data_IF_314661920089
#
_entry.id   IF_314661920089
#
_cell.length_a   1.000
_cell.length_b   1.000
_cell.length_c   1.000
_cell.angle_alpha   90.00
_cell.angle_beta   90.00
_cell.angle_gamma   90.00
#
_symmetry.space_group_name_H-M   'P 1'
#
loop_
_entity.id
_entity.type
_entity.pdbx_description
1 polymer ?
#
# COMPACT_ATOMS: atom_id res chain seq x y z
N UNK A 1 0.37 -37.70 -55.45
CA UNK A 1 -0.36 -37.42 -54.43
C UNK A 1 0.52 -35.86 -54.11
N UNK A 2 -0.72 -34.93 -53.77
CA UNK A 2 -0.53 -33.18 -53.06
C UNK A 2 -0.94 -33.46 -51.84
N UNK A 3 -0.27 -33.16 -50.96
CA UNK A 3 0.11 -32.98 -49.53
C UNK A 3 -0.35 -31.53 -49.25
N UNK A 4 -1.49 -31.17 -49.30
CA UNK A 4 -1.54 -29.55 -48.78
C UNK A 4 -1.62 -29.19 -47.08
N UNK A 5 -0.35 -28.83 -46.84
CA UNK A 5 -0.45 -28.63 -45.41
C UNK A 5 -1.28 -27.38 -45.03
N UNK A 6 -1.90 -27.81 -43.99
CA UNK A 6 -2.72 -26.52 -43.38
C UNK A 6 -2.11 -25.97 -41.87
N UNK A 7 -1.19 -24.85 -42.16
CA UNK A 7 -1.06 -24.41 -40.89
C UNK A 7 -2.17 -23.81 -40.08
N UNK A 8 -2.71 -24.51 -39.33
CA UNK A 8 -3.59 -24.37 -38.03
C UNK A 8 -3.09 -23.05 -37.19
N UNK A 9 -3.12 -21.69 -37.25
CA UNK A 9 -2.39 -20.23 -36.34
C UNK A 9 -3.55 -20.34 -35.22
N UNK A 10 -3.10 -20.66 -34.16
CA UNK A 10 -3.69 -20.68 -32.69
C UNK A 10 -3.71 -18.87 -32.33
N UNK A 11 -5.02 -18.56 -32.58
CA UNK A 11 -4.96 -17.14 -31.83
C UNK A 11 -5.40 -17.13 -30.61
N UNK A 12 -4.21 -16.52 -29.62
CA UNK A 12 -4.54 -17.04 -28.63
C UNK A 12 -5.12 -15.23 -28.33
N UNK A 13 -6.28 -15.19 -27.88
CA UNK A 13 -7.49 -14.74 -27.05
C UNK A 13 -7.23 -13.71 -25.94
N UNK A 14 -6.02 -12.94 -26.14
CA UNK A 14 -6.10 -12.70 -24.96
C UNK A 14 -7.09 -11.90 -24.20
N UNK A 15 -8.19 -12.68 -23.31
CA UNK A 15 -9.35 -11.61 -22.60
C UNK A 15 -8.66 -10.75 -21.57
N UNK A 16 -8.80 -9.60 -22.50
CA UNK A 16 -8.68 -8.00 -21.92
C UNK A 16 -10.08 -8.19 -20.97
N UNK A 17 -9.75 -8.40 -19.27
CA UNK A 17 -10.70 -8.06 -18.39
C UNK A 17 -10.79 -6.75 -18.47
N UNK A 18 -11.65 -6.25 -18.70
CA UNK A 18 -12.05 -4.67 -19.11
C UNK A 18 -12.40 -4.23 -17.56
N UNK A 19 -11.41 -3.16 -17.06
CA UNK A 19 -11.86 -2.74 -15.67
C UNK A 19 -13.18 -2.28 -15.12
N UNK A 20 -13.60 -2.64 -13.82
CA UNK A 20 -14.68 -2.80 -13.60
C UNK A 20 -15.11 -0.69 -13.55
N UNK A 21 -16.16 -0.45 -13.81
CA UNK A 21 -16.82 1.20 -12.93
C UNK A 21 -16.98 1.12 -11.77
N UNK A 22 -16.73 1.71 -11.06
CA UNK A 22 -17.68 2.37 -9.53
C UNK A 22 -18.10 3.39 -9.85
N UNK A 23 -19.26 3.92 -10.32
CA UNK A 23 -20.31 4.96 -10.58
C UNK A 23 -21.38 5.40 -9.85
N UNK A 24 -21.78 4.09 -9.01
CA UNK A 24 -22.73 4.10 -8.04
C UNK A 24 -22.42 3.31 -7.03
N UNK A 25 -23.49 3.85 -5.83
CA UNK A 25 -23.37 3.01 -4.29
C UNK A 25 -23.57 1.69 -4.78
N UNK A 26 -23.21 0.37 -3.87
CA UNK A 26 -23.18 -0.86 -4.19
C UNK A 26 -24.79 -0.50 -3.02
N UNK A 27 -25.78 -1.58 -3.40
CA UNK A 27 -27.13 -1.67 -2.64
C UNK A 27 -26.61 -1.85 -0.94
N UNK A 28 -27.74 -1.10 -0.55
CA UNK A 28 -27.72 -0.74 1.04
C UNK A 28 -26.32 -0.01 1.49
N UNK A 29 -25.52 0.25 0.85
CA UNK A 29 -24.79 1.25 0.98
C UNK A 29 -24.92 2.74 1.80
N UNK A 30 -24.53 2.87 2.97
CA UNK A 30 -24.23 4.47 3.33
C UNK A 30 -23.47 5.06 2.01
N UNK A 31 -24.19 6.40 1.79
CA UNK A 31 -23.47 7.38 0.69
C UNK A 31 -23.27 8.64 1.16
N UNK A 32 -21.88 8.64 1.45
CA UNK A 32 -21.00 10.01 1.51
C UNK A 32 -20.95 10.51 0.35
N UNK A 33 -21.29 12.32 0.25
CA UNK A 33 -21.30 13.37 -0.61
C UNK A 33 -21.25 14.67 -0.12
N UNK A 34 -20.50 15.58 -1.06
CA UNK A 34 -20.64 16.82 -0.80
C UNK A 34 -22.19 17.69 -0.59
N UNK A 35 -22.86 16.56 -1.80
CA UNK A 35 -24.39 16.90 -1.60
C UNK A 35 -25.30 15.90 -1.96
N UNK A 36 -26.14 15.98 -1.72
CA UNK A 36 -27.29 14.59 -1.87
C UNK A 36 -26.96 13.32 -1.61
N UNK A 37 -26.19 13.37 -0.31
CA UNK A 37 -25.58 11.98 0.30
C UNK A 37 -26.25 12.15 1.62
N UNK A 38 -26.29 10.55 2.07
CA UNK A 38 -26.49 10.76 3.95
C UNK A 38 -25.79 11.44 4.67
N UNK A 39 -24.61 11.27 4.54
CA UNK A 39 -23.52 12.24 5.23
C UNK A 39 -22.72 13.52 4.22
N UNK A 40 -22.64 14.36 4.86
CA UNK A 40 -21.12 14.88 3.86
C UNK A 40 -19.63 15.47 4.42
N UNK A 41 -19.35 14.11 5.36
CA UNK A 41 -18.51 13.35 5.66
C UNK A 41 -17.83 12.36 6.04
N UNK A 42 -17.07 11.87 5.63
CA UNK A 42 -16.87 10.60 6.17
C UNK A 42 -16.66 10.38 7.54
N UNK A 43 -16.06 10.91 8.22
CA UNK A 43 -16.11 11.02 10.07
C UNK A 43 -17.95 10.87 10.68
N UNK A 44 -18.42 11.35 10.08
CA UNK A 44 -20.46 11.61 10.31
C UNK A 44 -20.63 10.31 9.68
N UNK A 45 -20.41 9.40 8.33
CA UNK A 45 -21.12 8.14 8.21
C UNK A 45 -20.37 7.21 8.91
N UNK A 46 -18.91 7.29 9.52
CA UNK A 46 -18.63 6.40 10.30
C UNK A 46 -19.22 6.10 11.81
N UNK A 47 -19.63 7.26 12.07
CA UNK A 47 -20.24 7.57 13.46
C UNK A 47 -21.43 7.26 13.26
N UNK A 48 -22.47 7.05 12.46
CA UNK A 48 -23.41 6.39 12.12
C UNK A 48 -23.53 4.63 12.24
N UNK A 49 -22.66 4.04 12.06
CA UNK A 49 -22.45 2.50 12.05
C UNK A 49 -22.25 2.06 13.51
N UNK A 50 -23.34 1.18 13.80
CA UNK A 50 -23.02 0.08 15.33
C UNK A 50 -21.23 -0.60 15.43
N UNK A 51 -20.59 -0.31 16.59
CA UNK A 51 -19.71 -0.87 16.95
C UNK A 51 -20.21 -2.05 17.15
N UNK A 52 -20.79 -2.47 17.47
CA UNK A 52 -21.28 -3.68 18.41
C UNK A 52 -21.98 -5.09 17.39
N UNK A 53 -22.39 -4.34 16.20
CA UNK A 53 -22.92 -5.02 15.19
C UNK A 53 -21.57 -5.99 14.45
N UNK A 54 -21.88 -7.03 13.89
CA UNK A 54 -21.22 -7.89 13.11
C UNK A 54 -21.35 -8.36 11.88
N UNK A 55 -22.63 -7.09 11.65
CA UNK A 55 -23.24 -7.17 10.20
C UNK A 55 -21.84 -6.54 9.47
N UNK A 56 -21.84 -6.77 8.22
CA UNK A 56 -21.13 -6.19 7.12
C UNK A 56 -21.35 -4.51 6.87
N UNK A 57 -20.62 -3.50 7.40
CA UNK A 57 -20.73 -2.21 6.58
C UNK A 57 -20.52 -2.21 5.51
N UNK A 58 -20.98 -1.24 4.72
CA UNK A 58 -20.70 -0.72 3.50
C UNK A 58 -21.16 0.62 2.77
N UNK A 59 -19.61 2.04 2.95
CA UNK A 59 -19.81 2.76 2.78
C UNK A 59 -19.59 2.90 1.31
N UNK A 60 -20.34 4.41 0.51
CA UNK A 60 -19.80 4.70 -1.12
C UNK A 60 -19.66 5.88 -0.77
N UNK A 61 -18.52 7.14 -1.13
CA UNK A 61 -17.88 8.13 -1.15
C UNK A 61 -18.53 8.64 -2.84
N UNK A 62 -18.86 9.74 -2.81
CA UNK A 62 -19.00 10.72 -4.44
C UNK A 62 -18.11 11.28 -4.61
N UNK A 63 -17.45 11.92 -5.37
CA UNK A 63 -16.26 12.53 -5.87
C UNK A 63 -16.65 13.79 -4.86
N UNK A 64 -14.98 14.34 -4.99
CA UNK A 64 -14.63 15.38 -4.00
C UNK A 64 -13.39 14.97 -3.20
N UNK A 65 -13.15 16.72 -2.51
CA UNK A 65 -11.95 16.71 -1.67
C UNK A 65 -13.08 16.85 0.03
N UNK A 66 -12.38 15.57 0.74
CA UNK A 66 -12.98 15.81 2.18
C UNK A 66 -11.94 16.23 2.75
N UNK A 67 -11.64 17.06 3.55
CA UNK A 67 -11.15 17.56 4.80
C UNK A 67 -11.10 17.08 5.98
N UNK A 68 -10.05 17.23 6.54
CA UNK A 68 -9.86 16.39 8.29
C UNK A 68 -9.77 15.34 8.20
N UNK A 69 -8.93 15.24 9.74
CA UNK A 69 -9.02 13.56 10.44
C UNK A 69 -10.35 12.91 9.95
N UNK A 70 -9.99 11.65 9.86
CA UNK A 70 -11.19 10.22 9.82
C UNK A 70 -10.18 9.42 10.79
N UNK A 71 -11.18 8.82 11.49
CA UNK A 71 -10.74 7.86 12.66
C UNK A 71 -11.82 6.76 12.99
N UNK A 72 -11.31 5.61 12.29
CA UNK A 72 -12.18 4.40 12.55
C UNK A 72 -12.05 3.63 13.89
N UNK A 73 -13.00 3.62 14.41
CA UNK A 73 -12.80 2.95 15.83
C UNK A 73 -12.72 1.11 15.54
N UNK A 74 -12.35 0.74 16.75
CA UNK A 74 -12.50 -0.79 16.43
C UNK A 74 -14.01 -1.36 15.92
N UNK A 75 -14.63 -2.12 15.21
CA UNK A 75 -16.46 -2.72 15.32
C UNK A 75 -16.17 -4.11 15.15
N UNK A 76 -16.93 -4.77 15.70
CA UNK A 76 -17.00 -6.07 15.58
C UNK A 76 -17.14 -7.00 14.10
N UNK A 77 -17.90 -6.28 13.28
CA UNK A 77 -18.27 -6.66 11.59
C UNK A 77 -17.29 -5.78 10.90
N UNK A 78 -17.61 -6.19 9.65
CA UNK A 78 -16.18 -5.64 8.63
C UNK A 78 -16.71 -4.73 7.75
N UNK A 79 -16.23 -3.85 7.65
CA UNK A 79 -16.25 -2.63 6.70
C UNK A 79 -15.60 -2.11 5.40
N UNK A 80 -16.53 -2.19 4.67
CA UNK A 80 -16.00 -1.76 3.46
C UNK A 80 -16.06 -0.58 2.82
N UNK A 81 -15.11 0.51 2.37
CA UNK A 81 -15.31 1.39 1.80
C UNK A 81 -15.16 1.60 0.14
N UNK A 82 -15.94 2.03 -0.30
CA UNK A 82 -15.64 2.24 -1.76
C UNK A 82 -16.07 4.05 -2.33
N UNK A 83 -14.82 4.32 -2.95
CA UNK A 83 -15.13 5.71 -4.27
C UNK A 83 -15.35 5.33 -5.25
N UNK A 84 -15.75 6.55 -5.66
CA UNK A 84 -16.18 6.75 -7.04
C UNK A 84 -14.72 6.52 -8.10
N UNK A 85 -15.06 5.71 -8.69
CA UNK A 85 -13.92 5.86 -10.03
C UNK A 85 -14.94 5.35 -11.10
N UNK A 86 -14.15 6.07 -12.50
CA UNK A 86 -14.44 5.28 -14.10
C UNK A 86 -13.83 3.82 -14.11
N UNK A 87 -12.57 3.66 -13.22
CA UNK A 87 -11.88 2.40 -13.67
C UNK A 87 -11.50 2.09 -11.92
N UNK A 88 -11.85 1.04 -11.50
CA UNK A 88 -11.57 0.65 -10.24
C UNK A 88 -9.80 -0.09 -10.01
N UNK A 89 -9.18 -0.51 -11.43
CA UNK A 89 -7.93 -1.12 -11.53
C UNK A 89 -7.16 -0.22 -11.42
N UNK A 90 -7.57 1.08 -11.70
CA UNK A 90 -6.38 2.53 -12.04
C UNK A 90 -6.33 3.13 -11.24
N UNK A 91 -5.83 3.41 -10.07
CA UNK A 91 -5.62 4.88 -8.73
C UNK A 91 -5.30 5.94 -9.71
N UNK A 92 -5.11 6.28 -11.10
CA UNK A 92 -4.75 7.23 -11.71
C UNK A 92 -6.76 7.81 -11.73
N UNK A 93 -7.52 7.12 -11.94
CA UNK A 93 -8.86 7.64 -12.31
C UNK A 93 -9.68 7.89 -10.66
N UNK A 94 -9.17 7.68 -9.11
CA UNK A 94 -9.58 8.48 -8.45
C UNK A 94 -10.12 9.58 -8.28
N UNK A 95 -11.73 9.62 -7.74
CA UNK A 95 -12.04 11.02 -7.96
C UNK A 95 -12.14 11.60 -6.18
N UNK A 96 -12.50 10.28 -5.28
CA UNK A 96 -12.31 11.11 -4.31
C UNK A 96 -10.70 10.75 -3.33
N UNK A 97 -10.73 12.28 -2.59
CA UNK A 97 -9.14 12.64 -2.19
C UNK A 97 -10.29 12.84 -0.90
N UNK A 98 -9.23 12.19 0.12
CA UNK A 98 -9.30 12.59 1.78
C UNK A 98 -7.82 12.85 1.90
N UNK A 99 -8.25 14.13 2.45
CA UNK A 99 -6.78 15.20 2.58
C UNK A 99 -6.82 15.73 4.41
N UNK A 100 -5.42 15.99 5.00
CA UNK A 100 -5.02 16.42 5.90
C UNK A 100 -3.21 17.30 5.82
N UNK A 101 -3.66 18.04 6.91
CA UNK A 101 -2.15 18.66 7.25
C UNK A 101 -1.88 18.11 8.55
N UNK A 102 -0.79 17.53 9.15
CA UNK A 102 -0.72 17.05 10.71
C UNK A 102 0.60 16.40 10.85
N UNK A 103 1.50 17.28 11.20
CA UNK A 103 2.58 16.10 11.75
C UNK A 103 2.63 15.86 13.09
N UNK A 104 3.02 14.44 13.28
CA UNK A 104 3.20 13.51 14.64
C UNK A 104 3.77 14.09 15.55
N UNK A 105 4.52 15.62 15.48
CA UNK A 105 5.18 16.33 16.69
C UNK A 105 3.85 17.32 17.10
N UNK A 106 3.23 18.11 15.91
CA UNK A 106 1.91 18.93 16.32
C UNK A 106 0.86 18.00 17.15
N UNK A 107 0.68 16.45 16.32
CA UNK A 107 -0.41 15.18 16.92
C UNK A 107 -0.04 14.92 17.95
N UNK A 108 0.95 14.32 18.68
CA UNK A 108 1.74 13.74 20.01
C UNK A 108 2.46 12.53 19.57
N UNK A 109 1.91 11.97 18.55
CA UNK A 109 2.33 10.53 18.12
C UNK A 109 2.38 10.65 16.38
N UNK A 110 3.27 9.35 16.17
CA UNK A 110 2.62 9.22 14.49
C UNK A 110 1.56 8.61 14.81
N UNK A 111 0.43 7.77 15.22
CA UNK A 111 -0.95 7.24 15.03
C UNK A 111 -1.54 8.17 14.59
N UNK A 112 -1.48 9.45 15.60
CA UNK A 112 -2.49 10.47 15.49
C UNK A 112 -2.29 11.38 14.84
N UNK A 113 -1.51 11.33 13.86
CA UNK A 113 -1.03 12.38 12.43
C UNK A 113 -1.68 12.01 11.09
N UNK A 114 -2.49 10.43 11.44
CA UNK A 114 -2.59 10.16 10.15
C UNK A 114 -3.80 10.64 9.65
N UNK A 115 -4.44 11.21 8.48
CA UNK A 115 -5.87 11.57 7.82
C UNK A 115 -6.45 10.63 8.01
N UNK A 116 -6.16 9.29 8.05
CA UNK A 116 -7.33 8.26 8.20
C UNK A 116 -6.12 7.22 9.39
N UNK A 117 -7.24 6.69 10.37
CA UNK A 117 -6.99 6.01 11.16
C UNK A 117 -7.78 4.81 11.27
N UNK A 118 -7.22 3.61 11.08
CA UNK A 118 -8.36 2.51 10.89
C UNK A 118 -7.65 1.20 12.27
N UNK A 119 -8.43 1.33 12.73
CA UNK A 119 -8.37 0.45 14.54
C UNK A 119 -9.24 -1.01 14.24
N UNK A 120 -10.08 -1.16 12.97
CA UNK A 120 -11.16 -1.65 13.14
C UNK A 120 -10.38 -2.96 12.05
N UNK A 121 -10.67 -4.53 12.17
CA UNK A 121 -10.35 -5.55 11.72
C UNK A 121 -11.14 -5.47 10.72
N UNK A 122 -10.62 -6.55 9.34
CA UNK A 122 -11.68 -7.14 8.50
C UNK A 122 -12.08 -5.56 7.28
N UNK A 123 -11.25 -4.72 6.74
CA UNK A 123 -11.29 -3.50 6.28
C UNK A 123 -10.68 -3.27 5.34
N UNK A 124 -11.60 -3.09 4.30
CA UNK A 124 -11.41 -2.76 2.99
C UNK A 124 -11.75 -1.43 2.56
N UNK A 125 -10.50 -0.93 1.44
CA UNK A 125 -10.45 0.33 1.17
C UNK A 125 -10.47 0.43 -0.49
N UNK A 126 -10.77 1.02 -1.12
CA UNK A 126 -11.07 1.05 -3.00
C UNK A 126 -11.16 2.88 -3.13
N UNK A 127 -10.23 2.82 -3.73
CA UNK A 127 -9.93 3.96 -4.91
C UNK A 127 -9.92 4.99 -4.26
N UNK A 128 -9.56 5.41 -3.20
CA UNK A 128 -9.51 6.76 -2.57
C UNK A 128 -8.02 7.15 -2.42
N UNK A 129 -7.77 8.57 -3.17
CA UNK A 129 -6.36 9.59 -2.55
C UNK A 129 -6.64 9.76 -1.18
N UNK A 130 -5.43 9.45 -0.42
CA UNK A 130 -5.08 9.65 0.74
C UNK A 130 -4.24 10.42 1.21
N UNK A 131 -4.18 11.50 1.50
CA UNK A 131 -3.19 12.20 1.29
C UNK A 131 -2.42 13.38 2.85
N UNK A 132 -1.86 13.02 3.65
CA UNK A 132 -1.10 13.98 4.23
C UNK A 132 -0.43 14.66 3.77
N UNK A 133 -0.73 15.98 3.81
CA UNK A 133 -0.04 17.62 2.63
C UNK A 133 1.12 17.93 3.77
N UNK A 134 1.39 17.55 4.60
CA UNK A 134 2.73 18.13 5.38
C UNK A 134 3.48 18.64 4.61
N UNK A 135 3.86 17.59 4.28
CA UNK A 135 5.48 17.53 3.38
C UNK A 135 6.76 17.50 4.15
N UNK A 136 7.39 17.49 3.41
CA UNK A 136 9.38 17.55 4.21
C UNK A 136 9.02 17.87 5.49
N UNK A 137 9.74 17.88 6.98
CA UNK A 137 10.65 18.33 8.21
C UNK A 137 10.03 17.51 9.41
N UNK A 138 8.88 16.34 9.02
CA UNK A 138 8.30 15.67 10.48
C UNK A 138 7.61 14.18 9.87
N UNK A 139 7.40 13.39 10.62
CA UNK A 139 7.00 12.05 10.34
C UNK A 139 5.06 12.88 10.28
N UNK A 140 4.56 12.11 8.90
CA UNK A 140 2.83 12.92 8.63
C UNK A 140 2.34 11.62 7.75
N UNK A 141 1.75 10.89 8.72
CA UNK A 141 1.13 9.39 7.95
C UNK A 141 -0.29 10.43 7.46
N UNK A 142 -0.41 9.42 6.08
CA UNK A 142 -1.22 9.17 5.07
C UNK A 142 -2.49 8.39 5.86
N UNK A 143 -2.49 7.34 6.21
CA UNK A 143 -2.61 6.38 7.27
C UNK A 143 -2.22 5.73 8.23
N UNK A 144 -2.80 5.23 9.21
CA UNK A 144 -2.43 4.32 10.38
C UNK A 144 -3.19 3.03 10.20
N UNK A 145 -2.79 2.15 9.72
CA UNK A 145 -3.45 0.59 9.50
C UNK A 145 -3.38 -0.22 10.91
N UNK A 146 -3.79 -0.27 11.87
CA UNK A 146 -3.62 -0.52 13.10
C UNK A 146 -4.42 -1.29 13.79
N UNK A 147 -5.37 -2.16 12.88
CA UNK A 147 -6.16 -3.26 12.56
C UNK A 147 -5.44 -4.15 11.88
N UNK A 148 -5.93 -5.77 12.26
CA UNK A 148 -5.61 -6.97 11.16
C UNK A 148 -6.71 -7.00 9.69
N UNK A 149 -6.13 -8.03 9.33
CA UNK A 149 -7.32 -8.19 7.90
C UNK A 149 -7.29 -7.22 7.52
N UNK A 150 -6.59 -6.23 6.72
CA UNK A 150 -6.92 -4.91 6.11
C UNK A 150 -6.40 -4.79 4.46
N UNK A 151 -7.16 -4.59 3.43
CA UNK A 151 -7.22 -4.36 2.19
C UNK A 151 -7.40 -3.31 1.61
N UNK A 152 -6.20 -2.74 0.75
CA UNK A 152 -6.47 -1.39 -0.12
C UNK A 152 -6.29 -2.18 -1.25
N UNK A 153 -7.03 -1.23 -2.25
CA UNK A 153 -7.19 -1.69 -3.86
C UNK A 153 -7.48 -0.29 -4.76
N UNK A 154 -6.23 0.06 -5.25
CA UNK A 154 -6.55 1.33 -6.54
C UNK A 154 -6.23 2.68 -5.36
N UNK A 155 -5.98 2.87 -4.31
CA UNK A 155 -5.63 3.58 -3.67
C UNK A 155 -4.40 4.50 -3.86
N UNK A 156 -4.27 6.02 -3.89
CA UNK A 156 -2.94 6.51 -3.96
C UNK A 156 -2.80 6.84 -1.88
N UNK A 157 -1.46 6.98 -1.88
CA UNK A 157 -0.75 6.96 -0.17
C UNK A 157 -0.01 8.09 -0.44
N UNK A 158 0.19 9.51 0.07
CA UNK A 158 0.86 10.79 -0.83
C UNK A 158 1.01 11.68 0.71
N UNK A 159 2.64 11.24 0.81
CA UNK A 159 2.80 12.08 2.03
C UNK A 159 4.64 12.42 1.65
N UNK A 160 5.76 12.12 2.85
CA UNK A 160 6.90 12.48 2.78
C UNK A 160 7.56 11.47 3.76
N UNK A 161 7.56 11.76 4.93
CA UNK A 161 7.94 10.87 5.80
C UNK A 161 6.76 9.84 6.09
N UNK A 162 7.04 8.69 6.80
CA UNK A 162 6.25 7.67 7.22
C UNK A 162 4.62 7.89 6.69
N UNK A 163 4.48 7.74 5.56
CA UNK A 163 3.36 7.62 4.43
C UNK A 163 2.46 6.79 5.22
N UNK A 164 2.76 5.64 5.36
CA UNK A 164 1.65 4.15 5.71
C UNK A 164 2.23 3.71 6.31
N UNK A 165 1.77 3.62 7.68
CA UNK A 165 2.02 2.97 9.24
C UNK A 165 1.13 1.55 9.13
N UNK A 166 2.08 0.20 9.11
CA UNK A 166 1.53 -1.10 8.82
C UNK A 166 1.70 -1.55 10.26
N UNK A 167 1.12 -0.97 11.18
CA UNK A 167 1.34 -1.64 12.58
C UNK A 167 0.80 -2.81 13.55
N UNK A 168 -0.34 -3.26 12.67
CA UNK A 168 -0.96 -4.51 12.78
C UNK A 168 -0.89 -5.59 11.42
N UNK A 169 -0.69 -6.78 11.95
CA UNK A 169 -0.28 -7.78 11.09
C UNK A 169 -1.53 -8.11 9.85
N UNK A 170 -1.08 -9.01 8.69
CA UNK A 170 -2.00 -9.20 7.79
C UNK A 170 -2.72 -7.66 6.87
N UNK A 171 -2.06 -7.31 6.31
CA UNK A 171 -2.18 -5.97 4.78
C UNK A 171 -2.09 -6.59 4.00
N UNK A 172 -2.85 -5.96 2.94
CA UNK A 172 -2.53 -6.19 1.41
C UNK A 172 -2.83 -4.94 0.48
N UNK A 173 -1.71 -4.39 -0.15
CA UNK A 173 -1.94 -2.96 -0.94
C UNK A 173 -2.26 -3.98 -2.32
N UNK A 174 -2.78 -3.26 -3.22
CA UNK A 174 -2.67 -4.15 -4.35
C UNK A 174 -2.76 -2.91 -5.32
N UNK A 175 -2.39 -2.67 -6.66
CA UNK A 175 -2.39 -1.78 -7.43
C UNK A 175 -2.39 -0.20 -7.21
N UNK A 176 -1.56 0.06 -6.19
CA UNK A 176 -1.98 1.00 -5.43
C UNK A 176 -0.57 2.21 -5.70
N UNK A 177 -0.78 3.46 -5.98
CA UNK A 177 -0.07 4.33 -5.72
C UNK A 177 0.70 4.94 -4.21
N UNK A 178 1.69 5.18 -3.66
CA UNK A 178 2.37 5.29 -2.75
C UNK A 178 3.79 6.05 -3.11
N UNK A 179 3.61 7.11 -2.43
CA UNK A 179 4.36 8.25 -2.47
C UNK A 179 4.93 8.71 -1.21
N UNK A 180 6.23 8.80 -0.99
CA UNK A 180 7.50 9.20 -0.02
C UNK A 180 8.31 9.33 -0.59
N UNK A 181 9.42 9.74 0.83
CA UNK A 181 10.89 10.10 0.79
C UNK A 181 11.47 9.28 1.75
N UNK A 182 10.91 9.26 3.15
CA UNK A 182 11.97 8.69 4.43
C UNK A 182 11.07 7.81 5.37
N UNK A 183 11.30 6.21 5.59
CA UNK A 183 10.66 5.51 6.21
C UNK A 183 9.83 5.57 5.49
N UNK A 184 8.76 5.53 4.64
CA UNK A 184 7.35 5.78 4.50
C UNK A 184 6.54 4.56 3.82
N UNK A 185 7.23 3.71 4.24
CA UNK A 185 6.22 2.21 4.29
C UNK A 185 6.85 1.52 5.53
N UNK A 186 6.60 1.78 6.82
CA UNK A 186 6.87 1.24 8.05
C UNK A 186 5.78 0.64 8.94
N UNK A 187 6.31 0.06 10.32
CA UNK A 187 5.33 -0.55 11.04
C UNK A 187 6.29 -1.04 12.17
N UNK A 188 5.69 -1.34 12.99
CA UNK A 188 6.31 -2.25 14.01
C UNK A 188 5.39 -3.56 14.16
N UNK A 189 4.44 -4.16 14.07
CA UNK A 189 4.12 -5.25 13.83
C UNK A 189 3.27 -5.97 12.14
N UNK A 190 3.77 -4.94 11.43
CA UNK A 190 3.09 -5.26 10.26
C UNK A 190 3.62 -6.40 9.18
N UNK A 191 2.88 -7.42 9.03
CA UNK A 191 2.78 -8.33 7.94
C UNK A 191 1.93 -8.02 6.92
N UNK A 192 3.02 -7.50 5.49
CA UNK A 192 1.84 -6.46 4.81
C UNK A 192 2.81 -6.88 3.34
N UNK A 193 2.08 -7.05 2.15
CA UNK A 193 2.13 -7.77 0.96
C UNK A 193 1.44 -6.14 0.27
N UNK A 194 2.76 -6.09 -0.25
CA UNK A 194 2.58 -4.93 -1.69
C UNK A 194 2.91 -5.84 -3.09
N UNK A 195 1.16 -5.58 -3.69
CA UNK A 195 1.27 -6.22 -5.34
C UNK A 195 1.08 -5.47 -6.22
N UNK A 196 2.07 -5.37 -7.18
CA UNK A 196 1.85 -4.75 -8.13
C UNK A 196 1.66 -3.12 -8.09
N UNK A 197 2.24 -2.35 -7.13
CA UNK A 197 2.26 -1.24 -6.40
C UNK A 197 2.97 -0.34 -7.41
N UNK A 198 2.50 1.02 -7.58
CA UNK A 198 3.42 1.63 -7.98
C UNK A 198 3.95 2.90 -6.40
N UNK A 199 5.60 2.53 -6.33
CA UNK A 199 6.18 3.51 -5.26
C UNK A 199 7.15 4.39 -5.56
N UNK A 200 6.81 5.83 -5.77
CA UNK A 200 7.21 6.53 -6.14
C UNK A 200 7.78 8.25 -5.38
N UNK A 201 9.26 7.86 -5.33
CA UNK A 201 10.04 8.38 -4.38
C UNK A 201 10.05 10.16 -4.89
N UNK A 202 9.92 10.40 -4.12
CA UNK A 202 9.44 12.59 -3.74
C UNK A 202 10.88 12.71 -3.15
N UNK A 203 11.75 12.39 -2.68
CA UNK A 203 13.09 12.73 -1.81
C UNK A 203 13.63 11.71 -1.24
N UNK A 204 15.24 12.10 -1.19
CA UNK A 204 16.06 10.93 -0.61
C UNK A 204 15.37 10.93 0.66
N UNK A 205 15.78 9.51 0.86
CA UNK A 205 15.86 8.46 2.16
C UNK A 205 15.62 6.84 1.76
N UNK A 206 14.38 6.44 2.28
CA UNK A 206 14.25 4.84 3.00
C UNK A 206 12.93 4.62 2.26
N UNK A 207 12.78 3.69 1.48
CA UNK A 207 11.66 3.04 1.19
C UNK A 207 11.00 2.54 2.30
N UNK A 208 11.31 1.39 2.88
CA UNK A 208 10.61 0.78 4.24
C UNK A 208 11.80 0.96 5.48
N UNK A 209 10.81 0.72 6.63
CA UNK A 209 11.60 0.94 7.75
C UNK A 209 10.95 -0.54 8.70
N UNK A 210 10.91 -1.51 8.39
CA UNK A 210 10.65 -2.17 9.42
C UNK A 210 10.91 -2.82 11.12
N UNK A 211 9.91 -2.55 12.00
CA UNK A 211 9.90 -2.36 12.78
C UNK A 211 9.68 -3.79 13.90
N UNK A 212 9.77 -4.44 13.00
CA UNK A 212 9.59 -5.70 14.00
C UNK A 212 11.11 -6.28 14.76
N UNK A 213 10.42 -6.86 15.96
CA UNK A 213 11.52 -6.67 17.30
C UNK A 213 11.65 -7.99 17.79
N UNK A 214 11.38 -9.08 16.77
CA UNK A 214 11.28 -10.38 17.66
C UNK A 214 11.41 -11.63 16.47
N UNK A 215 11.52 -12.78 16.83
CA UNK A 215 11.80 -13.75 15.33
C UNK A 215 10.54 -14.21 14.75
N UNK A 216 9.26 -13.54 15.31
CA UNK A 216 8.12 -13.86 14.24
C UNK A 216 7.51 -14.43 12.81
N UNK A 217 6.79 -14.71 12.54
CA UNK A 217 6.41 -14.71 10.89
C UNK A 217 6.16 -13.96 9.94
N UNK A 218 6.44 -12.26 10.42
CA UNK A 218 5.91 -11.44 9.47
C UNK A 218 6.78 -10.59 8.65
N UNK A 219 6.18 -10.51 7.40
CA UNK A 219 7.38 -9.81 6.55
C UNK A 219 7.07 -8.84 6.19
N UNK A 220 7.48 -7.64 5.43
CA UNK A 220 7.19 -6.83 3.87
C UNK A 220 7.23 -7.45 2.80
N UNK A 221 6.56 -7.81 1.83
CA UNK A 221 6.83 -8.19 0.66
C UNK A 221 6.35 -6.81 -0.85
N UNK A 222 7.06 -6.21 -1.16
CA UNK A 222 6.79 -5.50 -2.57
C UNK A 222 7.23 -6.47 -3.42
N UNK A 223 6.26 -6.94 -4.08
CA UNK A 223 6.05 -8.09 -5.35
C UNK A 223 5.08 -7.33 -6.36
N UNK A 224 6.00 -7.46 -7.62
CA UNK A 224 5.90 -6.67 -8.92
C UNK A 224 6.06 -5.28 -8.78
N UNK A 225 6.02 -4.80 -8.07
CA UNK A 225 6.63 -3.17 -7.72
C UNK A 225 6.71 -2.28 -9.20
N UNK A 226 6.50 -1.26 -9.04
CA UNK A 226 7.32 -0.39 -9.90
C UNK A 226 7.82 0.34 -8.99
N UNK A 227 9.13 0.95 -8.51
CA UNK A 227 10.05 1.79 -8.19
C UNK A 227 10.62 2.83 -8.74
N UNK A 228 10.46 4.24 -8.22
CA UNK A 228 10.81 4.87 -9.55
C UNK A 228 11.16 6.10 -8.85
N UNK A 229 11.50 7.37 -9.08
CA UNK A 229 11.43 8.59 -9.10
C UNK A 229 10.16 8.93 -9.53
N UNK A 230 9.95 10.05 -8.66
CA UNK A 230 8.02 10.38 -9.04
C UNK A 230 8.59 11.87 -10.30
N UNK A 231 7.29 11.64 -10.78
CA UNK A 231 7.71 12.38 -12.56
C UNK A 231 7.58 13.85 -12.13
N UNK A 232 8.25 14.34 -12.68
CA UNK A 232 8.56 15.78 -12.34
C UNK A 232 9.07 16.39 -11.37
N UNK A 233 9.43 15.66 -9.72
CA UNK A 233 10.44 15.83 -8.75
C UNK A 233 11.32 16.46 -8.80
N UNK A 234 12.35 15.79 -9.92
CA UNK A 234 13.73 16.38 -10.23
C UNK A 234 14.81 15.76 -8.71
N UNK A 235 14.13 14.25 -8.16
CA UNK A 235 14.52 13.50 -7.41
C UNK A 235 15.78 12.95 -8.28
N UNK A 236 17.25 13.28 -7.69
CA UNK A 236 18.36 12.57 -8.37
C UNK A 236 18.49 10.89 -8.42
N UNK A 237 19.41 10.56 -9.57
CA UNK A 237 19.56 9.49 -9.16
C UNK A 237 20.36 8.88 -8.35
N UNK A 238 20.32 7.32 -7.40
CA UNK A 238 20.64 7.13 -6.15
C UNK A 238 20.47 7.66 -4.92
N UNK A 239 18.85 8.13 -4.99
CA UNK A 239 19.00 8.92 -3.91
C UNK A 239 17.77 8.14 -2.97
N UNK A 240 17.62 7.09 -2.91
CA UNK A 240 17.10 6.37 -1.80
C UNK A 240 17.66 5.22 -1.71
N UNK A 241 17.17 4.02 -0.72
CA UNK A 241 17.48 2.63 -0.65
C UNK A 241 16.40 1.81 -0.14
N UNK A 242 16.05 0.58 -0.52
CA UNK A 242 15.00 0.05 -0.69
C UNK A 242 14.68 0.04 1.06
N UNK A 243 15.49 0.01 1.85
CA UNK A 243 14.46 0.22 3.54
C UNK A 243 16.38 0.37 4.25
N UNK A 244 15.81 0.40 5.36
CA UNK A 244 16.62 0.34 6.90
C UNK A 244 15.95 -0.92 7.93
N UNK A 245 16.95 -1.18 8.99
CA UNK A 245 15.84 -1.55 9.99
C UNK A 245 15.38 -0.66 11.18
N UNK A 246 14.37 -0.31 11.08
CA UNK A 246 13.98 0.33 12.29
C UNK A 246 14.00 -0.09 13.86
N UNK A 247 14.02 -1.70 14.09
CA UNK A 247 14.34 -2.71 15.09
C UNK A 247 15.54 -3.91 14.40
N UNK A 248 15.47 -4.47 15.21
CA UNK A 248 16.88 -5.63 15.03
C UNK A 248 16.82 -6.89 14.07
N UNK A 249 15.03 -7.04 13.96
CA UNK A 249 14.57 -8.26 13.49
C UNK A 249 14.39 -7.86 11.99
N UNK A 250 14.51 -6.54 11.61
CA UNK A 250 13.74 -5.82 10.72
C UNK A 250 13.89 -7.10 9.09
N UNK A 251 12.57 -6.93 8.62
CA UNK A 251 12.78 -8.10 7.78
C UNK A 251 11.54 -7.62 6.34
N UNK A 252 12.59 -7.68 5.56
CA UNK A 252 11.64 -7.12 4.02
C UNK A 252 12.45 -7.83 2.61
N UNK A 253 11.52 -8.26 1.92
CA UNK A 253 11.81 -9.06 0.44
C UNK A 253 11.52 -7.67 -0.37
N UNK A 254 11.96 -7.25 -1.52
CA UNK A 254 11.47 -6.72 -2.88
C UNK A 254 12.02 -7.77 -3.95
N UNK A 255 10.89 -8.32 -4.41
CA UNK A 255 10.96 -9.04 -5.08
C UNK A 255 10.02 -9.19 -7.06
N UNK A 256 10.32 -9.66 -7.92
CA UNK A 256 9.74 -9.44 -9.45
C UNK A 256 9.87 -7.96 -9.75
N UNK A 257 10.43 -6.94 -8.97
CA UNK A 257 10.13 -5.35 -9.24
C UNK A 257 11.00 -4.74 -10.25
N UNK A 258 10.73 -3.69 -11.11
CA UNK A 258 11.14 -2.82 -11.42
C UNK A 258 11.89 -1.84 -10.95
N UNK A 259 12.97 -1.15 -10.82
CA UNK A 259 13.67 -0.85 -9.73
C UNK A 259 14.56 0.57 -10.64
N UNK A 260 13.60 1.61 -10.69
CA UNK A 260 14.80 2.83 -11.67
C UNK A 260 15.79 2.97 -11.41
N UNK A 261 16.82 3.75 -11.56
CA UNK A 261 18.32 4.41 -11.08
C UNK A 261 18.18 5.18 -9.96
N UNK A 262 16.87 5.66 -9.23
CA UNK A 262 16.79 5.97 -7.97
C UNK A 262 17.34 5.44 -7.12
N UNK A 263 17.22 4.02 -6.88
CA UNK A 263 18.06 2.94 -5.59
C UNK A 263 19.66 3.14 -5.98
N UNK A 264 19.96 3.43 -4.79
CA UNK A 264 21.61 3.18 -4.66
C UNK A 264 21.83 1.72 -5.27
N UNK A 265 23.58 1.20 -5.67
CA UNK A 265 23.96 0.39 -5.92
C UNK A 265 24.18 -0.41 -4.55
N UNK A 266 24.04 0.09 -2.96
CA UNK A 266 24.22 -0.37 -1.84
C UNK A 266 22.73 -1.35 -1.89
N UNK A 267 21.85 -0.86 -2.15
CA UNK A 267 20.19 -1.25 -2.21
C UNK A 267 19.88 -0.88 -0.41
N UNK A 268 20.46 -0.94 0.39
CA UNK A 268 19.84 -1.24 1.81
C UNK A 268 21.18 -0.22 3.07
N UNK A 269 20.37 0.49 3.74
CA UNK A 269 21.16 0.83 4.77
C UNK A 269 20.91 0.27 6.06
N UNK A 270 21.78 0.50 7.05
CA UNK A 270 22.04 0.21 8.46
C UNK A 270 21.16 0.96 8.92
N UNK A 271 20.86 0.74 10.29
CA UNK A 271 20.52 2.26 11.65
C UNK A 271 21.00 2.63 12.11
N UNK A 272 21.81 3.31 11.64
CA UNK A 272 23.13 3.95 12.33
C UNK A 272 24.27 2.88 12.53
N UNK A 273 24.74 2.41 14.16
CA UNK A 273 25.77 1.55 14.15
C UNK A 273 24.75 0.19 14.73
N UNK A 274 23.71 0.44 14.55
CA UNK A 274 23.48 -0.66 14.88
C UNK A 274 23.48 -2.11 14.53
N UNK A 275 23.50 -3.27 15.05
CA UNK A 275 24.05 -4.65 14.20
C UNK A 275 22.67 -5.22 13.48
N UNK A 276 23.70 -5.90 12.27
CA UNK A 276 22.47 -6.03 11.04
C UNK A 276 22.10 -7.86 11.22
N UNK A 277 23.16 -9.02 12.53
CA UNK A 277 22.64 -10.04 12.60
C UNK A 277 21.87 -10.26 12.18
N UNK A 278 20.62 -9.94 13.33
CA UNK A 278 19.28 -10.75 12.79
C UNK A 278 18.30 -10.01 11.74
N UNK A 279 18.71 -8.89 10.94
CA UNK A 279 18.20 -8.35 9.67
C UNK A 279 18.28 -9.24 8.96
N UNK A 280 16.69 -9.80 7.92
CA UNK A 280 16.53 -10.16 7.33
C UNK A 280 15.94 -9.45 5.82
N UNK A 281 17.02 -8.72 4.75
CA UNK A 281 16.46 -8.13 3.76
C UNK A 281 17.04 -8.61 2.42
N UNK A 282 16.30 -8.81 1.51
CA UNK A 282 16.42 -10.04 0.79
C UNK A 282 15.63 -9.45 -1.03
N UNK A 283 16.26 -9.80 -1.84
CA UNK A 283 16.45 -9.62 -3.21
C UNK A 283 15.69 -10.97 -4.29
N UNK A 284 15.05 -10.91 -4.99
CA UNK A 284 14.53 -11.89 -6.20
C UNK A 284 14.18 -11.65 -7.43
N UNK A 285 14.56 -11.64 -8.56
CA UNK A 285 14.16 -11.17 -10.00
C UNK A 285 13.68 -9.85 -10.43
N UNK A 286 14.77 -9.18 -9.27
CA UNK A 286 13.84 -7.42 -10.04
C UNK A 286 15.15 -7.07 -11.53
N UNK A 287 14.33 -6.16 -11.96
CA UNK A 287 14.79 -5.74 -13.21
C UNK A 287 15.21 -4.27 -12.66
N UNK A 288 15.52 -3.53 -14.29
CA UNK A 288 15.58 -1.91 -14.24
C UNK A 288 17.43 -2.02 -13.46
N UNK A 289 17.84 -0.34 -14.07
CA UNK A 289 18.76 -0.14 -13.51
C UNK A 289 18.98 0.19 -11.97
N UNK A 290 18.30 -0.07 -11.02
CA UNK A 290 18.47 0.13 -9.76
C UNK A 290 18.72 -1.22 -8.88
N UNK A 291 18.16 -2.46 -9.40
CA UNK A 291 18.52 -4.11 -10.04
C UNK A 291 19.88 -4.61 -9.98
N UNK A 292 20.87 -3.52 -10.51
CA UNK A 292 22.08 -3.67 -10.35
C UNK A 292 23.18 -3.01 -8.99
N UNK A 293 24.23 -3.53 -9.47
CA UNK A 293 25.14 -3.18 -8.27
C UNK A 293 25.60 -3.52 -7.43
N UNK A 294 26.84 -3.41 -6.26
CA UNK A 294 26.87 -4.18 -5.05
C UNK A 294 25.92 -4.16 -3.81
N UNK A 295 25.51 -5.10 -3.89
CA UNK A 295 24.80 -4.76 -2.71
C UNK A 295 25.63 -4.67 -0.96
N UNK A 296 25.10 -4.14 0.14
CA UNK A 296 25.62 -4.21 1.10
C UNK A 296 25.96 -5.82 1.52
N UNK A 297 26.99 -6.28 2.18
CA UNK A 297 27.44 -7.66 2.08
C UNK A 297 26.39 -8.20 3.21
N UNK A 298 25.65 -7.97 3.95
CA UNK A 298 24.21 -8.67 4.34
C UNK A 298 23.01 -8.74 4.04
N UNK A 299 23.08 -7.93 2.94
CA UNK A 299 21.73 -8.23 2.04
C UNK A 299 21.72 -10.01 1.54
N UNK A 300 20.32 -10.26 1.03
CA UNK A 300 20.54 -11.48 0.94
C UNK A 300 20.06 -11.44 -1.02
N UNK A 301 20.38 -12.35 -1.53
CA UNK A 301 19.76 -12.91 -3.10
C UNK A 301 19.10 -13.99 -2.82
N UNK A 302 17.86 -13.95 -3.46
CA UNK A 302 17.06 -15.54 -2.72
C UNK A 302 17.42 -16.58 -4.21
N UNK A 303 17.42 -17.72 -3.88
CA UNK A 303 16.75 -18.58 -5.25
C UNK A 303 16.07 -18.70 -5.70
N UNK A 304 14.13 -18.39 -5.10
CA UNK A 304 13.41 -18.34 -5.62
C UNK A 304 12.06 -17.15 -4.97
N UNK A 305 11.60 -16.51 -5.40
CA UNK A 305 10.13 -15.73 -4.88
C UNK A 305 9.58 -16.78 -3.39
N UNK A 306 9.63 -15.71 -2.60
CA UNK A 306 8.66 -15.89 -1.33
C UNK A 306 6.71 -15.74 -1.74
N UNK A 307 5.66 -16.33 -1.91
CA UNK A 307 4.74 -17.00 -1.85
C UNK A 307 3.78 -16.02 -0.70
N UNK A 308 2.84 -15.09 -1.31
CA UNK A 308 1.66 -14.79 -0.87
C UNK A 308 1.29 -15.52 0.25
N UNK A 309 0.42 -16.84 0.38
CA UNK A 309 0.36 -17.49 0.97
C UNK A 309 1.05 -18.31 2.14
N UNK A 310 2.46 -18.26 2.01
CA UNK A 310 3.43 -18.69 2.47
C UNK A 310 3.46 -16.84 4.09
N UNK A 311 3.62 -16.37 3.59
CA UNK A 311 3.16 -14.78 4.34
C UNK A 311 2.04 -14.23 5.02
N UNK A 312 0.76 -15.15 4.10
CA UNK A 312 -0.57 -14.12 4.86
C UNK A 312 -0.90 -15.22 4.32
N UNK A 313 -0.84 -16.67 5.15
CA UNK A 313 -1.82 -17.72 5.32
C UNK A 313 -3.16 -17.63 5.24
N UNK A 314 -4.25 -17.95 4.19
CA UNK A 314 -5.73 -17.77 4.32
C UNK A 314 -6.11 -16.61 3.51
N UNK A 315 -5.36 -15.75 3.00
CA UNK A 315 -5.86 -14.52 2.71
C UNK A 315 -6.74 -14.21 1.39
N UNK A 316 -7.02 -15.80 1.01
CA UNK A 316 -8.13 -15.97 0.06
C UNK A 316 -9.73 -15.48 0.63
N UNK A 317 -9.40 -15.75 2.25
CA UNK A 317 -11.03 -15.75 3.09
C UNK A 317 -11.22 -14.00 3.46
N UNK A 318 -10.21 -13.30 3.29
CA UNK A 318 -10.45 -12.18 3.62
C UNK A 318 -10.12 -10.92 2.45
N UNK A 319 -9.23 -10.95 1.58
CA UNK A 319 -8.51 -10.42 0.21
C UNK A 319 -9.78 -10.85 -0.75
N UNK A 320 -10.48 -9.40 -1.76
CA UNK A 320 -11.34 -9.58 -2.78
C UNK A 320 -10.75 -10.39 -3.54
N UNK A 321 -10.53 -11.71 -4.38
CA UNK A 321 -10.34 -12.36 -4.93
C UNK A 321 -10.85 -11.89 -6.54
N UNK A 322 -11.61 -10.98 -6.63
CA UNK A 322 -12.35 -10.99 -7.58
C UNK A 322 -11.62 -9.59 -8.17
N UNK A 323 -11.01 -8.26 -7.46
CA UNK A 323 -10.02 -7.47 -7.35
C UNK A 323 -9.08 -8.32 -7.70
N UNK A 324 -8.33 -9.19 -6.39
CA UNK A 324 -7.33 -9.38 -6.77
C UNK A 324 -6.64 -10.35 -8.39
N UNK A 325 -7.84 -11.19 -9.29
CA UNK A 325 -7.54 -11.80 -9.79
C UNK A 325 -7.96 -10.88 -12.01
N UNK A 326 -7.79 -9.81 -11.35
CA UNK A 326 -7.97 -8.97 -12.57
C UNK A 326 -6.57 -8.57 -12.89
N UNK A 327 -6.74 -8.22 -14.17
CA UNK A 327 -5.27 -8.39 -14.99
C UNK A 327 -4.66 -6.40 -14.60
#
# INVERSE_FOLDING_TARGET
MKFLGVLSSLAILASNVLAASRTSPPSGSIVVAKSGGQYTSLQAAINSISTSSTATFTIFIQPGTYSGQVSIPSLKGKLVIYAYTNNDQDYTQNQVTLTNTLSAADAGSNDLSATLRVATNYFSLYNVNLINGYGKGSQALAISANGQYQAYYGCSFVGYQDTIYTNKPHQVYKNSYIEGATDFIFGNDGNAWFEKCTIAINGAGYITASGRDSADAYWYVLNKAKIAAKSGSGVAKESTVLGRPWREYARVVVQNSDLSNVVKPVGWSAWGTNPTGNVYYAEYGNTGTGASGTRVSWAKKLSSPVSIDSILPGYTSWVDMTYWNSS
#
